data_IF_450655003193
#
_entry.id   IF_450655003193
#
_cell.length_a   1.000
_cell.length_b   1.000
_cell.length_c   1.000
_cell.angle_alpha   90.00
_cell.angle_beta   90.00
_cell.angle_gamma   90.00
#
_symmetry.space_group_name_H-M   'P 1'
#
loop_
_entity.id
_entity.type
_entity.pdbx_description
1 polymer ?
#
# COMPACT_ATOMS: atom_id res chain seq x y z
N UNK A 1 34.84 7.66 -6.18
CA UNK A 1 35.22 9.17 -5.46
C UNK A 1 34.22 10.27 -5.99
N UNK A 2 33.85 11.26 -4.21
CA UNK A 2 32.80 11.77 -4.37
C UNK A 2 33.77 13.54 -4.24
N UNK A 3 32.87 13.81 -4.73
CA UNK A 3 34.01 15.38 -5.22
C UNK A 3 32.72 15.54 -3.81
N UNK A 4 33.64 16.83 -2.79
CA UNK A 4 33.05 17.65 -2.05
C UNK A 4 33.10 19.21 -2.25
N UNK A 5 32.86 19.85 -1.20
CA UNK A 5 32.94 21.57 -2.05
C UNK A 5 34.06 22.08 -1.91
N UNK A 6 35.07 21.56 -1.84
CA UNK A 6 36.65 21.97 -1.90
C UNK A 6 37.51 21.43 -3.17
N UNK A 7 36.53 20.66 -4.20
CA UNK A 7 36.42 20.32 -5.21
C UNK A 7 37.72 19.05 -5.17
N UNK A 8 37.94 18.14 -3.67
CA UNK A 8 38.16 17.48 -3.37
C UNK A 8 38.12 15.69 -3.32
N UNK A 9 38.53 14.93 -3.90
CA UNK A 9 37.74 13.71 -4.04
C UNK A 9 38.08 13.09 -2.95
N UNK A 10 36.97 12.42 -1.83
CA UNK A 10 37.07 11.26 -1.56
C UNK A 10 37.31 10.15 -1.98
N UNK A 11 38.79 9.55 -1.35
CA UNK A 11 38.78 7.89 -1.69
C UNK A 11 37.66 7.01 -1.16
N UNK A 12 36.70 6.40 -1.68
CA UNK A 12 36.18 5.74 -0.53
C UNK A 12 36.53 4.29 -0.12
N UNK A 13 37.77 3.75 -0.88
CA UNK A 13 38.03 2.25 -0.53
C UNK A 13 39.07 2.83 0.68
N UNK A 14 39.29 3.73 0.65
CA UNK A 14 40.45 4.38 1.67
C UNK A 14 39.95 4.19 3.17
N UNK A 15 38.26 4.23 3.10
CA UNK A 15 37.94 4.25 4.77
C UNK A 15 37.66 5.19 5.39
N UNK A 16 36.43 5.72 6.20
CA UNK A 16 36.79 6.96 6.93
C UNK A 16 37.21 7.15 8.29
N UNK A 17 37.91 7.75 8.93
CA UNK A 17 38.74 7.89 10.19
C UNK A 17 37.48 8.95 10.87
N UNK A 18 36.95 8.03 12.31
CA UNK A 18 36.22 8.55 13.04
C UNK A 18 36.55 9.00 13.95
N UNK A 19 36.34 10.25 14.54
CA UNK A 19 36.97 10.82 15.83
C UNK A 19 36.35 10.02 17.32
N UNK A 20 37.05 9.22 18.32
CA UNK A 20 36.76 8.31 18.92
C UNK A 20 35.50 8.52 19.96
N UNK A 21 35.57 10.17 20.24
CA UNK A 21 34.34 10.88 20.71
C UNK A 21 33.48 10.35 20.15
N UNK A 22 33.23 11.05 19.18
CA UNK A 22 31.90 10.84 18.14
C UNK A 22 31.75 9.22 17.42
N UNK A 23 32.43 8.44 17.93
CA UNK A 23 32.23 6.68 17.88
C UNK A 23 31.36 6.45 19.11
N UNK A 24 31.91 7.18 20.41
CA UNK A 24 30.93 7.13 21.56
C UNK A 24 29.31 7.60 21.52
N UNK A 25 29.30 8.66 20.85
CA UNK A 25 28.22 8.98 20.20
C UNK A 25 27.23 8.48 19.61
N UNK A 26 27.70 8.12 18.53
CA UNK A 26 27.02 7.32 17.49
C UNK A 26 27.03 5.83 18.29
N UNK A 27 27.73 5.13 19.35
CA UNK A 27 27.14 3.84 19.87
C UNK A 27 26.03 4.38 21.18
N UNK A 28 25.97 5.69 21.71
CA UNK A 28 25.12 5.64 22.63
C UNK A 28 23.85 6.24 21.99
N UNK A 29 23.43 7.03 21.03
CA UNK A 29 22.41 7.00 20.34
C UNK A 29 22.26 6.51 19.01
N UNK A 30 23.07 5.65 18.74
CA UNK A 30 22.19 4.49 17.46
C UNK A 30 21.14 4.19 17.08
N UNK A 31 19.96 4.00 18.02
CA UNK A 31 18.40 3.75 17.49
C UNK A 31 17.79 5.13 17.18
N UNK A 32 18.21 6.29 17.97
CA UNK A 32 17.65 7.41 17.49
C UNK A 32 18.07 8.00 16.06
N UNK A 33 19.38 7.60 15.84
CA UNK A 33 20.43 8.22 14.67
C UNK A 33 19.73 7.67 13.44
N UNK A 34 19.51 6.52 14.13
CA UNK A 34 18.90 5.72 12.59
C UNK A 34 17.83 5.82 12.54
N UNK A 35 16.71 5.89 13.67
CA UNK A 35 15.50 6.14 12.99
C UNK A 35 15.49 7.98 11.86
N UNK A 36 16.11 8.70 12.64
CA UNK A 36 16.47 9.93 12.02
C UNK A 36 16.61 9.74 10.26
N UNK A 37 18.11 9.36 10.37
CA UNK A 37 18.44 8.98 8.71
C UNK A 37 17.33 8.33 7.82
N UNK A 38 16.56 7.07 8.94
CA UNK A 38 15.45 6.54 7.93
C UNK A 38 14.61 7.48 7.68
N UNK A 39 13.91 8.17 8.48
CA UNK A 39 13.13 9.35 8.58
C UNK A 39 13.14 10.35 7.03
N UNK A 40 14.59 10.75 6.86
CA UNK A 40 15.39 11.91 6.03
C UNK A 40 15.04 10.90 4.62
N UNK A 41 15.73 9.66 4.85
CA UNK A 41 15.96 8.68 3.76
C UNK A 41 14.25 8.76 3.09
N UNK A 42 13.11 7.95 3.72
CA UNK A 42 11.95 8.11 3.27
C UNK A 42 11.01 9.62 2.57
N UNK A 43 11.28 10.58 3.49
CA UNK A 43 11.55 11.84 3.06
C UNK A 43 12.18 11.89 1.50
N UNK A 44 13.08 11.56 1.28
CA UNK A 44 13.92 12.10 -0.14
C UNK A 44 13.00 11.22 -0.99
N UNK A 45 12.69 9.69 -0.40
CA UNK A 45 12.08 8.96 -1.51
C UNK A 45 10.74 9.39 -1.75
N UNK A 46 9.95 9.65 -0.94
CA UNK A 46 9.00 10.40 -1.15
C UNK A 46 8.89 11.15 -2.57
N UNK A 47 9.65 12.21 -2.60
CA UNK A 47 9.96 13.08 -3.11
C UNK A 47 10.22 12.59 -4.79
N UNK A 48 11.08 11.25 -4.95
CA UNK A 48 11.00 10.64 -6.08
C UNK A 48 9.68 10.15 -6.43
N UNK A 49 9.34 9.19 -5.89
CA UNK A 49 7.65 8.04 -5.59
C UNK A 49 6.73 8.56 -5.31
N UNK A 50 6.09 9.95 -5.85
CA UNK A 50 5.22 10.09 -5.43
C UNK A 50 3.98 9.07 -5.49
N UNK A 51 3.45 8.75 -4.51
CA UNK A 51 2.45 8.23 -4.20
C UNK A 51 2.38 6.54 -3.74
N UNK A 52 3.50 6.39 -3.28
CA UNK A 52 3.94 4.73 -2.65
C UNK A 52 3.23 5.29 -1.34
N UNK A 53 2.68 4.52 -0.70
CA UNK A 53 2.41 4.83 1.02
C UNK A 53 3.12 4.04 1.91
N UNK A 54 2.93 4.67 2.88
CA UNK A 54 3.57 4.28 3.94
C UNK A 54 5.12 3.91 3.88
N UNK A 55 5.81 4.43 3.07
CA UNK A 55 7.13 4.94 2.85
C UNK A 55 8.25 4.47 4.11
N UNK A 56 7.89 5.26 5.01
CA UNK A 56 8.65 5.33 6.38
C UNK A 56 8.51 3.96 6.58
N UNK A 57 7.58 3.39 6.45
CA UNK A 57 7.28 1.39 7.47
C UNK A 57 7.94 0.90 6.68
N UNK A 58 8.39 0.97 5.44
CA UNK A 58 8.25 0.13 4.58
C UNK A 58 10.23 0.62 4.74
N UNK A 59 10.72 1.73 4.77
CA UNK A 59 12.06 1.92 4.41
C UNK A 59 12.44 0.90 6.20
N UNK A 60 11.65 1.22 7.51
CA UNK A 60 12.32 0.78 8.37
C UNK A 60 11.87 -0.97 8.60
N UNK A 61 11.36 -1.64 7.54
CA UNK A 61 11.34 -2.62 7.18
C UNK A 61 10.48 -3.41 8.43
N UNK A 62 9.94 -2.40 9.11
CA UNK A 62 8.62 -3.00 10.09
C UNK A 62 7.28 -3.89 9.39
N UNK A 63 7.44 -5.17 9.95
CA UNK A 63 6.46 -6.24 9.44
C UNK A 63 4.95 -5.30 9.59
N UNK A 64 4.02 -5.02 9.12
CA UNK A 64 2.66 -4.82 9.35
C UNK A 64 2.09 -5.44 9.19
N UNK A 65 1.48 -5.63 10.22
CA UNK A 65 0.20 -6.81 11.05
C UNK A 65 -0.71 -6.76 10.36
N UNK A 66 -1.04 -7.67 9.53
CA UNK A 66 -2.45 -8.26 9.16
C UNK A 66 -3.43 -7.82 9.51
N UNK A 67 -4.39 -7.46 10.06
CA UNK A 67 -5.61 -6.90 10.46
C UNK A 67 -6.86 -8.48 10.04
N UNK A 68 -7.81 -9.02 11.15
CA UNK A 68 -8.40 -9.47 10.98
C UNK A 68 -9.73 -8.88 10.39
N UNK A 69 -9.69 -9.04 9.46
CA UNK A 69 -10.85 -8.43 8.33
C UNK A 69 -12.59 -9.01 8.83
N UNK A 70 -12.12 -9.62 9.73
CA UNK A 70 -14.33 -9.73 9.86
C UNK A 70 -14.97 -8.43 9.41
N UNK A 71 -14.52 -7.52 10.53
CA UNK A 71 -15.41 -6.16 10.63
C UNK A 71 -15.80 -5.91 9.19
N UNK A 72 -14.80 -5.42 8.26
CA UNK A 72 -15.12 -5.38 6.71
C UNK A 72 -16.32 -6.25 5.88
N UNK A 73 -15.92 -7.38 6.26
CA UNK A 73 -16.65 -8.64 5.67
C UNK A 73 -18.26 -8.49 6.18
N UNK A 74 -18.13 -7.80 7.68
CA UNK A 74 -19.44 -7.49 7.72
C UNK A 74 -20.34 -6.27 7.53
N UNK A 75 -19.53 -5.23 7.06
CA UNK A 75 -19.70 -4.05 6.68
C UNK A 75 -20.14 -4.16 5.16
N UNK A 76 -19.58 -4.95 4.51
CA UNK A 76 -19.47 -5.46 2.76
C UNK A 76 -21.48 -6.50 2.76
N UNK A 77 -21.02 -7.37 3.03
CA UNK A 77 -21.98 -8.97 2.98
C UNK A 77 -23.52 -8.09 2.95
N UNK A 78 -24.14 -7.63 3.45
CA UNK A 78 -25.31 -6.99 3.52
C UNK A 78 -25.75 -6.49 2.04
N UNK A 79 -24.57 -5.53 1.51
CA UNK A 79 -24.89 -5.18 -0.22
C UNK A 79 -24.32 -6.21 -1.16
N UNK A 80 -23.18 -7.02 -1.09
CA UNK A 80 -22.82 -7.79 -1.67
C UNK A 80 -22.54 -8.89 -1.76
N UNK A 81 -23.42 -10.04 -2.63
CA UNK A 81 -23.61 -11.45 -2.20
C UNK A 81 -22.91 -11.93 -3.45
N UNK A 82 -22.25 -11.13 -4.42
CA UNK A 82 -21.87 -12.16 -5.40
C UNK A 82 -20.24 -11.89 -5.38
N UNK A 83 -19.33 -12.73 -5.61
CA UNK A 83 -17.73 -12.49 -6.20
C UNK A 83 -17.43 -10.97 -6.97
N UNK A 84 -16.87 -10.20 -6.15
CA UNK A 84 -16.84 -9.06 -7.21
C UNK A 84 -16.13 -9.35 -8.60
N UNK A 85 -15.29 -10.30 -9.18
CA UNK A 85 -14.38 -10.48 -10.02
C UNK A 85 -15.23 -11.80 -11.16
N UNK A 86 -16.33 -12.46 -10.54
CA UNK A 86 -16.36 -13.29 -11.38
C UNK A 86 -18.24 -14.22 -11.43
N UNK A 87 -18.85 -12.53 -10.69
CA UNK A 87 -20.21 -12.37 -10.20
C UNK A 87 -20.88 -14.09 -9.49
N UNK A 88 -20.50 -14.90 -9.41
CA UNK A 88 -20.60 -16.02 -8.46
C UNK A 88 -21.60 -15.80 -7.71
N UNK A 89 -22.19 -16.05 -6.99
CA UNK A 89 -22.95 -16.19 -5.86
C UNK A 89 -22.50 -16.98 -4.55
N UNK A 90 -21.66 -16.02 -3.68
CA UNK A 90 -20.70 -15.94 -2.52
C UNK A 90 -21.46 -17.16 -1.35
N UNK A 91 -20.74 -18.03 -1.19
CA UNK A 91 -20.65 -19.06 -0.36
C UNK A 91 -20.33 -18.44 1.13
N UNK A 92 -21.38 -18.47 2.16
CA UNK A 92 -20.61 -18.14 3.92
C UNK A 92 -19.02 -18.32 3.95
N UNK A 93 -18.72 -19.88 3.42
CA UNK A 93 -17.59 -20.32 4.14
C UNK A 93 -16.01 -19.88 3.12
N UNK A 94 -16.77 -19.45 2.06
CA UNK A 94 -15.76 -19.60 0.88
C UNK A 94 -15.71 -17.93 0.60
N UNK A 95 -16.12 -17.12 1.13
CA UNK A 95 -16.05 -15.93 0.63
C UNK A 95 -14.83 -15.02 1.61
N UNK A 96 -13.97 -14.26 0.50
CA UNK A 96 -13.10 -13.73 1.06
C UNK A 96 -13.10 -11.86 1.18
N UNK A 97 -12.70 -11.17 2.03
CA UNK A 97 -12.27 -9.83 1.74
C UNK A 97 -11.18 -9.88 0.80
N UNK A 98 -11.04 -9.02 -0.01
CA UNK A 98 -10.06 -9.51 -0.97
C UNK A 98 -9.43 -7.50 -0.93
N UNK A 99 -8.11 -7.25 -1.36
CA UNK A 99 -7.53 -5.84 -1.59
C UNK A 99 -7.67 -6.19 -3.13
N UNK A 100 -8.60 -4.94 -3.63
CA UNK A 100 -8.35 -4.50 -5.23
C UNK A 100 -7.37 -4.10 -5.49
N UNK A 101 -6.61 -3.33 -5.40
CA UNK A 101 -5.03 -2.67 -5.14
C UNK A 101 -4.58 -3.62 -4.08
N UNK A 102 -3.58 -4.27 -4.06
CA UNK A 102 -2.57 -4.82 -3.48
C UNK A 102 -2.51 -4.59 -2.10
N UNK A 103 -2.55 -5.65 -1.32
CA UNK A 103 -1.84 -5.03 0.11
C UNK A 103 -0.66 -4.58 0.46
N UNK A 104 0.05 -5.12 -0.20
CA UNK A 104 1.66 -5.34 0.01
C UNK A 104 2.52 -3.30 -1.28
N UNK A 105 1.44 -3.63 -1.60
CA UNK A 105 1.28 -1.67 -2.34
C UNK A 105 1.14 -0.88 -0.97
N UNK A 106 -0.35 -1.23 -0.77
CA UNK A 106 -1.51 -0.11 0.24
C UNK A 106 -0.79 0.05 1.50
N UNK A 107 -0.23 -0.83 2.18
CA UNK A 107 0.18 -1.66 3.21
C UNK A 107 -0.60 -1.00 4.55
N UNK A 108 -2.00 -0.87 3.99
CA UNK A 108 -2.95 -0.49 4.74
C UNK A 108 -4.62 -1.17 4.62
N UNK A 109 -5.37 -1.57 5.88
CA UNK A 109 -6.47 -2.41 5.52
C UNK A 109 -7.45 -0.79 5.67
N UNK A 110 -8.18 -0.53 4.60
CA UNK A 110 -8.82 0.41 4.19
C UNK A 110 -10.04 -0.19 3.15
N UNK A 111 -11.51 0.19 4.07
CA UNK A 111 -12.23 -0.50 2.83
C UNK A 111 -12.67 -0.15 2.18
N UNK A 112 -12.61 1.33 1.54
CA UNK A 112 -12.66 1.68 -0.02
C UNK A 112 -12.01 0.45 -0.79
N UNK A 113 -11.02 0.14 -0.85
CA UNK A 113 -10.10 -1.33 -1.30
C UNK A 113 -10.62 -2.46 -1.26
N UNK A 114 -11.43 -2.35 -0.43
CA UNK A 114 -11.75 -3.92 -0.42
C UNK A 114 -13.18 -4.49 -0.86
N UNK A 115 -13.15 -5.39 -0.94
CA UNK A 115 -14.28 -6.60 -1.84
C UNK A 115 -14.69 -7.70 -1.67
N UNK A 116 -15.65 -8.64 -1.85
CA UNK A 116 -16.01 -9.54 -1.50
C UNK A 116 -15.49 -10.61 -2.51
N UNK A 117 -14.70 -11.65 -2.86
CA UNK A 117 -14.41 -12.38 -3.63
C UNK A 117 -14.28 -13.76 -3.13
N UNK A 118 -14.64 -14.44 -4.12
CA UNK A 118 -14.81 -15.92 -4.24
C UNK A 118 -13.01 -16.45 -3.81
N UNK A 119 -13.05 -18.22 -2.88
CA UNK A 119 -11.58 -18.90 -3.17
C UNK A 119 -11.02 -18.64 -4.23
N UNK A 120 -12.04 -19.23 -5.46
CA UNK A 120 -11.03 -19.01 -6.66
C UNK A 120 -10.48 -18.21 -6.97
N UNK A 121 -11.24 -16.68 -7.57
CA UNK A 121 -10.57 -15.41 -7.85
C UNK A 121 -9.73 -14.73 -7.06
N UNK A 122 -9.94 -14.45 -5.92
CA UNK A 122 -8.62 -14.69 -4.30
C UNK A 122 -7.51 -14.92 -4.61
N UNK A 123 -7.47 -16.48 -5.03
CA UNK A 123 -6.52 -17.17 -5.12
C UNK A 123 -5.62 -16.81 -6.81
N UNK A 124 -6.83 -16.72 -7.27
CA UNK A 124 -6.07 -16.22 -9.47
C UNK A 124 -5.20 -15.09 -8.72
N UNK A 125 -6.27 -13.86 -8.07
CA UNK A 125 -5.24 -12.67 -8.05
C UNK A 125 -4.27 -12.35 -7.24
N UNK A 126 -3.85 -13.27 -6.24
CA UNK A 126 -3.12 -13.05 -5.27
C UNK A 126 -2.65 -11.42 -4.71
N UNK A 127 -1.13 -10.86 -5.35
CA UNK A 127 -0.54 -10.01 -4.92
C UNK A 127 -0.34 -8.90 -6.49
N UNK A 128 -1.34 -9.41 -7.44
CA UNK A 128 -1.67 -8.88 -8.58
C UNK A 128 -2.51 -7.63 -8.58
N UNK A 129 -2.59 -6.97 -9.58
CA UNK A 129 -3.77 -5.85 -9.83
C UNK A 129 -4.88 -6.78 -10.58
N UNK A 130 -5.99 -6.51 -10.72
CA UNK A 130 -6.85 -6.99 -11.56
C UNK A 130 -6.97 -6.13 -12.80
N UNK A 131 -7.67 -6.70 -13.73
CA UNK A 131 -8.09 -5.46 -15.28
C UNK A 131 -8.52 -4.11 -15.20
N UNK A 132 -8.22 -3.34 -15.65
CA UNK A 132 -8.37 -1.48 -15.50
C UNK A 132 -10.28 -1.65 -15.17
N UNK A 133 -11.23 -2.67 -15.78
CA UNK A 133 -12.69 -2.54 -15.63
C UNK A 133 -12.68 -2.94 -14.04
N UNK A 134 -12.31 -3.26 -13.03
CA UNK A 134 -12.43 -3.43 -11.88
C UNK A 134 -11.81 -2.67 -10.91
N UNK A 135 -11.24 -1.72 -11.72
CA UNK A 135 -10.89 -0.15 -10.73
C UNK A 135 -11.88 0.25 -10.85
N UNK A 136 -12.90 0.59 -12.56
CA UNK A 136 -13.64 1.62 -12.66
C UNK A 136 -15.09 1.03 -11.47
N UNK A 137 -15.29 0.02 -11.57
CA UNK A 137 -16.33 -0.63 -10.64
C UNK A 137 -16.07 -0.34 -9.15
N UNK A 138 -14.93 -0.52 -8.74
CA UNK A 138 -14.15 -0.39 -7.37
C UNK A 138 -14.98 1.29 -6.81
N UNK A 139 -14.46 2.59 -8.39
CA UNK A 139 -14.76 3.88 -7.68
C UNK A 139 -15.96 3.91 -7.76
N UNK A 140 -16.85 3.47 -8.51
CA UNK A 140 -18.48 3.13 -8.63
C UNK A 140 -19.21 2.95 -7.57
N UNK A 141 -18.60 2.15 -7.03
CA UNK A 141 -19.19 1.11 -5.86
C UNK A 141 -18.81 2.20 -4.91
N UNK A 142 -17.56 2.41 -4.73
CA UNK A 142 -17.83 3.61 -3.47
C UNK A 142 -18.14 5.02 -3.36
N UNK A 143 -18.52 5.53 -4.62
CA UNK A 143 -19.52 6.72 -4.87
C UNK A 143 -21.05 6.47 -4.67
N UNK A 144 -21.32 5.06 -4.66
CA UNK A 144 -22.85 4.58 -4.69
C UNK A 144 -22.91 4.63 -3.49
N UNK A 145 -22.18 3.33 -2.68
CA UNK A 145 -22.63 3.11 -1.33
C UNK A 145 -21.83 3.80 0.08
N UNK A 146 -20.84 4.71 -0.12
CA UNK A 146 -20.89 5.77 0.17
C UNK A 146 -21.71 6.31 1.62
N UNK A 147 -22.66 6.76 0.95
CA UNK A 147 -23.77 7.08 1.93
C UNK A 147 -24.94 5.66 2.72
N UNK A 148 -24.70 4.56 2.52
CA UNK A 148 -25.28 3.62 2.59
C UNK A 148 -24.19 2.74 3.66
N UNK A 149 -22.90 2.77 3.83
CA UNK A 149 -22.25 2.10 4.95
C UNK A 149 -20.93 2.97 5.43
N UNK A 150 -21.16 3.66 6.27
CA UNK A 150 -20.80 4.61 7.68
C UNK A 150 -19.29 3.98 7.48
N UNK A 151 -18.76 3.19 7.62
CA UNK A 151 -16.83 2.54 7.97
C UNK A 151 -16.94 3.17 6.12
N UNK A 152 -16.96 2.54 4.91
CA UNK A 152 -17.06 3.54 3.82
C UNK A 152 -16.99 4.86 3.67
N UNK A 153 -17.63 5.55 4.22
CA UNK A 153 -17.80 6.74 4.21
C UNK A 153 -16.60 7.97 5.16
N UNK A 154 -16.35 7.14 6.30
CA UNK A 154 -15.25 7.37 7.22
C UNK A 154 -13.84 7.24 6.54
N UNK A 155 -14.01 6.11 5.85
CA UNK A 155 -12.38 5.43 4.81
C UNK A 155 -12.26 6.66 3.78
N UNK A 156 -13.38 6.84 3.32
CA UNK A 156 -13.51 7.95 1.59
C UNK A 156 -13.32 9.22 2.05
N UNK A 157 -13.73 9.79 2.78
CA UNK A 157 -13.37 11.42 4.06
C UNK A 157 -11.90 11.56 4.32
N UNK A 158 -11.35 10.47 4.49
CA UNK A 158 -9.63 10.10 5.31
C UNK A 158 -8.81 10.01 3.83
N UNK A 159 -9.41 9.50 3.14
CA UNK A 159 -9.02 9.61 1.51
C UNK A 159 -8.54 11.14 1.23
N UNK A 160 -9.89 11.74 0.88
CA UNK A 160 -9.78 13.33 0.72
C UNK A 160 -11.09 13.05 -0.66
N UNK A 161 -11.07 14.40 -0.61
CA UNK A 161 -12.26 14.93 -1.75
C UNK A 161 -12.50 14.21 -3.24
N UNK A 162 -11.23 14.15 -3.57
CA UNK A 162 -10.84 13.85 -4.74
C UNK A 162 -10.31 12.26 -4.83
N UNK A 163 -11.02 11.40 -3.94
CA UNK A 163 -10.49 10.03 -3.34
C UNK A 163 -10.50 9.34 -5.09
N UNK A 164 -11.69 9.67 -6.03
CA UNK A 164 -11.86 9.15 -6.89
C UNK A 164 -10.44 8.54 -8.17
N UNK A 165 -9.54 10.53 -7.61
CA UNK A 165 -8.57 10.25 -8.77
C UNK A 165 -7.26 10.13 -7.86
N UNK A 166 -7.74 9.52 -6.31
CA UNK A 166 -6.64 8.86 -5.79
C UNK A 166 -6.80 7.67 -5.85
N UNK A 167 -7.46 6.76 -5.74
CA UNK A 167 -7.67 5.52 -6.24
C UNK A 167 -7.16 5.27 -7.37
N UNK A 168 -7.72 5.97 -8.62
CA UNK A 168 -6.46 5.66 -9.80
C UNK A 168 -5.16 6.03 -9.68
N UNK A 169 -4.66 6.84 -9.07
CA UNK A 169 -3.36 7.46 -8.87
C UNK A 169 -2.64 6.18 -8.40
N UNK A 170 -3.41 5.65 -7.55
CA UNK A 170 -3.00 4.36 -6.82
C UNK A 170 -2.39 3.32 -7.71
N UNK A 171 -3.67 3.15 -8.37
CA UNK A 171 -3.43 1.89 -9.07
C UNK A 171 -2.57 1.83 -10.67
N UNK A 172 -2.47 3.01 -10.41
CA UNK A 172 -1.36 3.71 -12.20
C UNK A 172 0.18 3.65 -11.59
N UNK A 173 0.38 4.04 -10.24
CA UNK A 173 1.18 3.51 -9.38
C UNK A 173 1.85 2.43 -8.60
N UNK A 174 0.91 1.51 -8.48
CA UNK A 174 0.92 -0.19 -8.27
C UNK A 174 1.72 -0.76 -9.98
N UNK A 175 0.72 -0.25 -10.76
CA UNK A 175 1.43 -0.82 -12.15
C UNK A 175 2.85 0.07 -12.69
N UNK A 176 3.08 1.21 -12.49
CA UNK A 176 4.40 1.81 -12.38
C UNK A 176 5.51 0.87 -11.42
N UNK A 177 5.26 0.39 -10.61
CA UNK A 177 6.31 -0.14 -9.88
C UNK A 177 6.30 -1.84 -9.87
N UNK A 178 5.94 -2.19 -11.13
CA UNK A 178 6.08 -3.44 -11.56
C UNK A 178 5.04 -4.26 -10.98
N UNK A 179 3.96 -4.29 -10.53
CA UNK A 179 2.61 -4.97 -10.30
C UNK A 179 1.85 -5.76 -11.51
N UNK A 180 1.79 -6.95 -11.63
CA UNK A 180 1.39 -7.51 -12.49
C UNK A 180 -0.14 -7.26 -12.69
N UNK A 181 -0.60 -6.30 -14.09
CA UNK A 181 -2.00 -6.68 -14.24
C UNK A 181 -2.94 -7.60 -14.57
N UNK A 182 -3.36 -8.71 -14.14
CA UNK A 182 -4.17 -9.45 -14.50
C UNK A 182 -4.83 -9.46 -15.76
N UNK A 183 -4.64 -10.66 -17.01
CA UNK A 183 -5.29 -10.46 -18.21
C UNK A 183 -7.66 -10.67 -17.66
N UNK A 184 -7.54 -11.75 -16.94
CA UNK A 184 -8.84 -11.83 -16.69
C UNK A 184 -8.79 -12.82 -15.96
N UNK A 185 -10.41 -13.03 -15.02
CA UNK A 185 -10.10 -13.84 -14.23
C UNK A 185 -11.20 -15.26 -14.50
N UNK A 186 -10.83 -16.42 -14.09
CA UNK A 186 -11.40 -17.58 -14.25
C UNK A 186 -12.95 -17.74 -14.14
N UNK A 187 -13.59 -18.21 -14.97
CA UNK A 187 -15.34 -18.60 -15.03
C UNK A 187 -15.80 -19.20 -14.20
#
# INVERSE_FOLDING_TARGET
>A
RVKNENRKYVNLDAGIDINPKAMEFFKKYNTVLKKAVNLEWARFLEKLNLGVPRLIQKTEGEIIPRTALGKYRKALEPYFKNCYYCNKLLEKNQTHVEHVIPFDYIAEDNIWNFTLACQKCNCTKLGSLPPEKFLDELINRNRNYRSKIPMLDTSLTLLGENFEKIIHDHFENAKSHGYVVLKDFPN
#
